data_IF_072721290318
#
_entry.id   IF_072721290318
#
_cell.length_a   1.000
_cell.length_b   1.000
_cell.length_c   1.000
_cell.angle_alpha   90.00
_cell.angle_beta   90.00
_cell.angle_gamma   90.00
#
_symmetry.space_group_name_H-M   'P 1'
#
loop_
_entity.id
_entity.type
_entity.pdbx_description
1 polymer ?
#
# COMPACT_ATOMS: atom_id res chain seq x y z
N UNK A 1 8.64 -9.23 4.26
CA UNK A 1 8.63 -9.23 5.94
C UNK A 1 7.39 -9.53 5.96
N UNK A 2 6.90 -10.94 6.34
CA UNK A 2 5.68 -11.56 6.83
C UNK A 2 4.88 -10.60 7.88
N UNK A 3 3.69 -10.26 7.39
CA UNK A 3 3.23 -8.70 8.09
C UNK A 3 2.49 -9.54 9.81
N UNK A 4 3.43 -9.77 10.28
CA UNK A 4 2.93 -10.59 12.19
C UNK A 4 1.94 -9.38 12.61
N UNK A 5 0.80 -9.57 13.32
CA UNK A 5 0.31 -8.43 13.87
C UNK A 5 0.33 -9.73 15.41
N UNK A 6 1.08 -9.42 16.07
CA UNK A 6 0.35 -10.29 17.65
C UNK A 6 -0.75 -9.44 18.17
N UNK A 7 -1.77 -10.30 18.56
CA UNK A 7 -2.81 -10.01 19.51
C UNK A 7 -2.45 -9.75 20.72
N UNK A 8 -2.40 -9.08 21.37
CA UNK A 8 -2.59 -8.87 22.82
C UNK A 8 -3.58 -9.41 23.51
N UNK A 9 -3.26 -10.25 24.60
CA UNK A 9 -4.58 -11.07 25.27
C UNK A 9 -5.61 -9.81 26.15
N UNK A 10 -6.63 -9.57 25.72
CA UNK A 10 -7.39 -8.42 26.41
C UNK A 10 -7.50 -7.30 25.18
N UNK A 11 -7.03 -7.44 23.74
CA UNK A 11 -7.71 -6.41 22.78
C UNK A 11 -8.91 -7.29 21.82
N UNK A 12 -9.63 -6.09 21.90
CA UNK A 12 -10.91 -6.92 21.30
C UNK A 12 -10.70 -7.45 19.74
N UNK A 13 -10.98 -7.98 18.98
CA UNK A 13 -10.39 -8.80 17.64
C UNK A 13 -10.43 -8.06 16.41
N UNK A 14 -11.42 -6.89 16.51
CA UNK A 14 -11.77 -5.58 15.54
C UNK A 14 -10.47 -4.90 15.46
N UNK A 15 -9.62 -4.59 16.37
CA UNK A 15 -8.26 -3.90 16.58
C UNK A 15 -7.30 -4.35 15.88
N UNK A 16 -7.23 -5.82 16.45
CA UNK A 16 -6.41 -6.66 15.57
C UNK A 16 -6.02 -6.59 14.09
N UNK A 17 -7.59 -6.77 13.49
CA UNK A 17 -7.67 -6.81 12.03
C UNK A 17 -7.42 -5.64 11.32
N UNK A 18 -8.07 -4.48 12.29
CA UNK A 18 -7.68 -2.77 11.41
C UNK A 18 -5.99 -2.29 11.67
N UNK A 19 -5.35 -3.10 12.78
CA UNK A 19 -3.96 -2.62 12.33
C UNK A 19 -3.31 -3.93 11.43
N UNK A 20 -3.58 -5.06 11.20
CA UNK A 20 -3.33 -6.16 9.95
C UNK A 20 -3.28 -5.45 8.71
N UNK A 21 -4.57 -4.78 8.24
CA UNK A 21 -5.22 -4.11 7.52
C UNK A 21 -4.14 -3.04 7.37
N UNK A 22 -4.02 -2.04 7.87
CA UNK A 22 -2.88 -0.93 7.98
C UNK A 22 -2.00 -1.24 7.66
N UNK A 23 -0.90 -2.26 8.16
CA UNK A 23 -0.30 -2.80 7.70
C UNK A 23 0.28 -3.08 6.09
N UNK A 24 -0.71 -4.23 5.72
CA UNK A 24 -1.02 -4.31 4.18
C UNK A 24 -1.00 -3.89 3.67
N UNK A 25 -1.58 -2.57 3.64
CA UNK A 25 -1.78 -1.36 3.13
C UNK A 25 -0.52 -0.50 2.80
N UNK A 26 0.35 -0.37 4.00
CA UNK A 26 1.49 0.18 4.12
C UNK A 26 2.52 -0.46 3.52
N UNK A 27 2.32 -1.63 3.44
CA UNK A 27 3.64 -2.83 2.79
C UNK A 27 3.11 -2.56 1.01
N UNK A 28 2.01 -2.14 1.13
CA UNK A 28 1.63 -2.05 -0.50
C UNK A 28 1.47 -3.22 -1.12
N UNK A 29 1.56 -4.66 -0.58
CA UNK A 29 1.56 -5.86 -1.01
C UNK A 29 0.29 -6.18 -2.04
N UNK A 30 -0.51 -5.76 -1.97
CA UNK A 30 -1.60 -5.70 -2.59
C UNK A 30 -2.10 -5.00 -4.00
N UNK A 31 -1.36 -3.79 -3.96
CA UNK A 31 -0.46 -3.16 -5.22
C UNK A 31 0.21 -3.92 -5.63
N UNK A 32 1.00 -4.52 -5.28
CA UNK A 32 2.14 -4.76 -6.24
C UNK A 32 1.27 -6.24 -6.62
N UNK A 33 0.73 -7.07 -6.16
CA UNK A 33 0.29 -8.43 -6.06
C UNK A 33 -0.46 -8.14 -8.11
N UNK A 34 -1.15 -7.04 -7.60
CA UNK A 34 -2.01 -5.91 -8.70
C UNK A 34 -0.89 -6.08 -10.15
N UNK A 35 0.22 -5.12 -9.85
CA UNK A 35 0.71 -5.18 -10.76
C UNK A 35 1.56 -6.11 -11.26
N UNK A 36 1.58 -7.14 -11.10
CA UNK A 36 2.35 -8.47 -11.36
C UNK A 36 1.54 -9.37 -11.63
N UNK A 37 0.30 -9.08 -12.17
CA UNK A 37 -0.68 -10.24 -12.59
C UNK A 37 -0.32 -10.06 -14.26
N UNK A 38 -0.27 -9.37 -14.56
CA UNK A 38 0.34 -8.78 -16.40
C UNK A 38 1.51 -8.51 -16.33
N UNK A 39 2.28 -8.91 -17.79
CA UNK A 39 3.50 -8.30 -17.83
C UNK A 39 3.34 -6.75 -18.43
N UNK A 40 3.62 -6.05 -17.79
CA UNK A 40 3.69 -3.97 -17.69
C UNK A 40 5.17 -3.79 -18.53
N UNK A 41 4.69 -3.25 -19.61
CA UNK A 41 6.06 -2.75 -20.15
C UNK A 41 7.30 -1.93 -19.28
N UNK A 42 8.14 -1.93 -19.61
CA UNK A 42 8.77 -1.10 -19.40
C UNK A 42 8.77 0.46 -19.59
N UNK A 43 8.35 0.56 -20.30
CA UNK A 43 8.34 2.20 -20.67
C UNK A 43 6.80 2.56 -19.82
N UNK A 44 5.93 1.50 -19.51
CA UNK A 44 4.63 1.42 -19.06
C UNK A 44 4.75 1.84 -17.48
N UNK A 45 5.99 0.75 -16.96
CA UNK A 45 6.19 1.29 -15.51
C UNK A 45 6.42 2.62 -15.74
N UNK A 46 7.69 3.19 -16.16
CA UNK A 46 8.57 4.67 -16.07
C UNK A 46 7.02 5.61 -15.53
N UNK A 47 5.94 5.05 -17.18
CA UNK A 47 4.89 6.69 -16.88
C UNK A 47 4.19 6.50 -15.53
N UNK A 48 3.23 5.26 -14.90
CA UNK A 48 2.72 4.96 -14.25
C UNK A 48 3.37 5.37 -12.63
N UNK A 49 4.92 4.64 -12.63
CA UNK A 49 5.33 5.91 -11.72
C UNK A 49 5.46 7.27 -11.56
N UNK A 50 5.87 7.94 -12.84
CA UNK A 50 5.73 9.43 -12.94
C UNK A 50 4.65 10.07 -12.67
N UNK A 51 3.80 8.89 -13.37
CA UNK A 51 2.13 9.74 -12.59
C UNK A 51 1.44 9.64 -11.47
N UNK A 52 2.35 8.78 -10.42
CA UNK A 52 1.96 8.20 -9.04
C UNK A 52 2.59 9.35 -8.37
N UNK A 53 3.62 9.69 -8.72
CA UNK A 53 5.15 11.00 -7.80
C UNK A 53 3.75 12.30 -8.10
N UNK A 54 3.06 12.12 -9.77
CA UNK A 54 3.11 13.44 -9.64
C UNK A 54 1.25 14.09 -8.96
N UNK A 55 0.81 12.69 -8.97
CA UNK A 55 -0.27 12.69 -7.98
C UNK A 55 -0.10 12.75 -6.64
N UNK A 56 1.35 12.51 -5.99
CA UNK A 56 1.17 12.62 -4.53
C UNK A 56 1.61 14.14 -4.45
N UNK A 57 2.48 14.72 -5.36
CA UNK A 57 3.27 16.19 -5.22
C UNK A 57 1.64 16.91 -4.88
N UNK A 58 0.48 17.01 -5.88
CA UNK A 58 -0.53 17.64 -6.46
C UNK A 58 -1.44 17.64 -4.73
N UNK A 59 -1.76 16.24 -4.22
CA UNK A 59 -1.89 15.90 -2.85
C UNK A 59 -1.60 16.51 -1.79
N UNK A 60 -0.46 16.30 -1.79
CA UNK A 60 0.91 17.69 -0.67
C UNK A 60 0.71 19.25 -0.87
N UNK A 61 0.38 19.49 -1.96
CA UNK A 61 0.61 20.74 -2.32
C UNK A 61 -0.93 21.27 -2.63
N UNK A 62 -1.80 20.61 -1.92
CA UNK A 62 -3.32 20.97 -1.32
C UNK A 62 -3.63 20.99 0.05
N UNK A 63 -3.24 20.25 0.82
CA UNK A 63 -2.86 20.35 1.94
C UNK A 63 -2.00 21.33 2.76
N UNK A 64 -0.79 21.81 2.01
CA UNK A 64 -0.86 23.01 2.74
C UNK A 64 -1.01 24.39 2.39
#
# INVERSE_FOLDING_TARGET
MPSEVSAKKGEPIDKALRRLKKKLDREGVLRELRNRRCYEKPSEIKRREGKSLAKRIRKENRIR
#
